data_IF_626233137789
#
_entry.id   IF_626233137789
#
_cell.length_a   1.000
_cell.length_b   1.000
_cell.length_c   1.000
_cell.angle_alpha   90.00
_cell.angle_beta   90.00
_cell.angle_gamma   90.00
#
_symmetry.space_group_name_H-M   'P 1'
#
loop_
_entity.id
_entity.type
_entity.pdbx_description
1 polymer ?
#
# COMPACT_ATOMS: atom_id res chain seq x y z
N UNK A 1 -0.93 -11.72 -15.13
CA UNK A 1 -1.87 -11.64 -15.12
C UNK A 1 -2.38 -11.69 -13.97
N UNK A 2 -2.56 -13.09 -12.99
CA UNK A 2 -3.07 -13.07 -11.60
C UNK A 2 -2.16 -11.85 -10.71
N UNK A 3 -1.09 -11.47 -10.46
CA UNK A 3 -0.46 -10.53 -10.00
C UNK A 3 -1.19 -9.04 -9.82
N UNK A 4 -1.69 -8.99 -10.92
CA UNK A 4 -2.92 -7.65 -10.97
C UNK A 4 -3.54 -7.81 -10.32
N UNK A 5 -4.43 -8.63 -10.26
CA UNK A 5 -6.36 -9.29 -10.05
C UNK A 5 -5.43 -9.40 -8.22
N UNK A 6 -4.93 -10.12 -7.78
CA UNK A 6 -4.76 -10.21 -6.54
C UNK A 6 -4.27 -9.03 -5.78
N UNK A 7 -3.44 -7.65 -6.54
CA UNK A 7 -3.33 -6.44 -6.24
C UNK A 7 -4.66 -5.23 -6.23
N UNK A 8 -5.56 -6.18 -7.09
CA UNK A 8 -6.95 -5.01 -7.13
C UNK A 8 -8.14 -5.60 -5.97
N UNK A 9 -8.03 -6.85 -6.00
CA UNK A 9 -8.53 -7.68 -4.66
C UNK A 9 -8.27 -7.23 -3.29
N UNK A 10 -6.78 -6.91 -2.74
CA UNK A 10 -5.84 -6.21 -1.94
C UNK A 10 -6.66 -4.71 -1.77
N UNK A 11 -6.63 -4.25 -2.93
CA UNK A 11 -7.33 -2.73 -2.84
C UNK A 11 -8.42 -2.60 -2.57
N UNK A 12 -9.22 -3.39 -2.98
CA UNK A 12 -10.82 -3.60 -2.77
C UNK A 12 -10.95 -3.91 -1.06
N UNK A 13 -10.42 -4.91 -0.69
CA UNK A 13 -10.30 -5.46 0.67
C UNK A 13 -10.31 -4.34 1.16
N UNK A 14 -8.77 -3.76 1.37
CA UNK A 14 -8.36 -2.15 2.18
C UNK A 14 -9.28 -1.22 2.09
N UNK A 15 -9.99 -0.82 1.13
CA UNK A 15 -11.44 -0.09 0.72
C UNK A 15 -12.43 -0.61 2.25
N UNK A 16 -12.83 -1.07 1.52
CA UNK A 16 -13.99 -2.15 2.37
C UNK A 16 -13.75 -2.33 4.08
N UNK A 17 -13.20 -2.51 4.30
CA UNK A 17 -12.17 -2.87 6.23
C UNK A 17 -12.05 -1.40 6.27
N UNK A 18 -11.84 -0.04 5.49
CA UNK A 18 -11.85 1.14 5.89
C UNK A 18 -12.65 1.67 6.14
N UNK A 19 -14.18 1.72 5.07
CA UNK A 19 -15.33 1.85 5.50
C UNK A 19 -15.87 1.39 6.48
N UNK A 20 -15.91 -0.58 6.70
CA UNK A 20 -16.18 -1.10 8.19
C UNK A 20 -15.98 0.07 9.41
N UNK A 21 -14.08 0.01 9.31
CA UNK A 21 -13.67 1.26 10.37
C UNK A 21 -14.30 2.45 10.80
N UNK A 22 -14.92 2.81 9.29
CA UNK A 22 -15.18 4.66 9.70
C UNK A 22 -16.60 4.22 10.23
N UNK A 23 -17.62 3.34 10.29
CA UNK A 23 -19.12 3.14 10.34
C UNK A 23 -19.06 2.49 11.64
N UNK A 24 -18.04 1.68 12.32
CA UNK A 24 -18.12 1.36 13.10
C UNK A 24 -17.61 2.71 14.41
N UNK A 25 -16.47 3.54 14.12
CA UNK A 25 -15.98 5.04 14.79
C UNK A 25 -17.42 6.07 14.61
N UNK A 26 -18.12 5.65 13.59
CA UNK A 26 -18.99 6.51 13.26
C UNK A 26 -19.90 6.06 14.96
N UNK A 27 -20.61 4.91 15.15
CA UNK A 27 -21.26 4.16 15.90
C UNK A 27 -21.04 4.70 16.82
N UNK A 28 -19.61 4.46 17.08
CA UNK A 28 -19.24 4.44 18.46
C UNK A 28 -19.37 6.25 19.12
N UNK A 29 -18.94 7.05 18.19
CA UNK A 29 -18.82 8.41 18.60
C UNK A 29 -20.56 9.18 18.58
N UNK A 30 -21.01 8.53 17.75
CA UNK A 30 -22.28 8.86 18.09
C UNK A 30 -23.22 8.77 19.49
N UNK A 31 -22.76 6.94 19.84
CA UNK A 31 -23.60 6.48 21.59
C UNK A 31 -22.96 7.04 22.47
N UNK A 32 -21.81 7.50 22.14
CA UNK A 32 -21.28 8.88 23.28
C UNK A 32 -21.47 10.72 23.50
N UNK A 33 -22.58 11.01 22.58
CA UNK A 33 -23.22 12.04 22.08
C UNK A 33 -23.69 12.93 23.38
N UNK A 34 -23.51 13.48 23.85
CA UNK A 34 -24.51 14.53 24.84
C UNK A 34 -25.15 15.76 24.18
N UNK A 35 -24.37 16.36 23.51
CA UNK A 35 -25.28 17.80 22.69
C UNK A 35 -25.32 17.72 21.73
N UNK A 36 -26.90 18.21 20.56
CA UNK A 36 -26.92 18.32 19.31
C UNK A 36 -25.76 19.34 19.06
N UNK A 37 -25.00 19.88 19.22
CA UNK A 37 -23.99 20.22 18.66
C UNK A 37 -22.65 19.92 17.90
N UNK A 38 -22.45 18.52 19.34
CA UNK A 38 -21.61 17.66 18.83
C UNK A 38 -21.95 16.75 17.90
N UNK A 39 -23.42 16.12 18.15
CA UNK A 39 -24.21 15.24 16.65
C UNK A 39 -23.76 16.03 15.77
N UNK A 40 -23.95 17.22 15.61
CA UNK A 40 -23.73 17.53 14.32
C UNK A 40 -22.60 17.78 13.33
N UNK A 41 -21.76 17.91 14.45
CA UNK A 41 -20.15 18.11 14.14
C UNK A 41 -19.62 16.77 13.70
N UNK A 42 -20.15 15.56 14.53
CA UNK A 42 -19.61 14.18 13.84
C UNK A 42 -20.48 13.71 12.79
N UNK A 43 -21.77 14.07 12.49
CA UNK A 43 -22.32 13.86 11.35
C UNK A 43 -21.61 14.78 9.82
N UNK A 44 -21.64 15.57 10.29
CA UNK A 44 -20.88 16.16 9.19
C UNK A 44 -19.31 15.62 8.65
N UNK A 45 -18.24 15.58 9.66
CA UNK A 45 -17.02 15.11 9.77
C UNK A 45 -17.08 13.46 8.74
N UNK A 46 -18.03 12.85 9.30
CA UNK A 46 -18.29 11.43 8.37
C UNK A 46 -18.91 11.41 7.03
N UNK A 47 -19.74 12.47 7.05
CA UNK A 47 -20.20 12.73 5.99
C UNK A 47 -19.50 13.39 5.02
N UNK A 48 -18.47 13.73 5.29
CA UNK A 48 -17.26 14.15 4.76
C UNK A 48 -16.43 13.25 4.12
N UNK A 49 -16.27 12.03 4.90
CA UNK A 49 -15.37 11.17 5.15
C UNK A 49 -15.90 10.16 4.64
N UNK A 50 -17.27 9.89 4.07
CA UNK A 50 -18.09 9.05 3.60
C UNK A 50 -18.07 9.47 1.95
N UNK A 51 -17.80 10.75 1.99
CA UNK A 51 -17.68 11.46 0.08
C UNK A 51 -16.27 11.56 -0.28
N UNK A 52 -15.33 10.99 0.38
CA UNK A 52 -13.95 10.69 0.18
C UNK A 52 -13.67 9.82 -0.28
N UNK A 53 -14.02 8.41 0.44
CA UNK A 53 -14.20 6.97 0.47
C UNK A 53 -14.88 6.90 -1.22
N UNK A 54 -15.80 7.65 -1.44
CA UNK A 54 -16.69 7.31 -2.17
C UNK A 54 -15.92 7.81 -3.47
N UNK A 55 -15.41 8.98 -3.67
CA UNK A 55 -14.67 9.18 -4.83
C UNK A 55 -13.26 8.30 -5.13
N UNK A 56 -12.82 8.06 -4.02
CA UNK A 56 -11.51 6.37 -4.31
C UNK A 56 -12.24 5.46 -4.83
N UNK A 57 -13.07 4.69 -4.82
CA UNK A 57 -13.93 3.88 -5.18
C UNK A 57 -14.50 4.26 -6.17
N UNK A 58 -15.18 5.32 -6.44
CA UNK A 58 -16.09 5.37 -8.06
C UNK A 58 -15.45 4.87 -9.23
N UNK A 59 -13.63 5.04 -9.32
CA UNK A 59 -12.95 4.56 -10.67
C UNK A 59 -12.51 3.27 -10.94
N UNK A 60 -12.76 2.43 -9.58
CA UNK A 60 -12.76 0.86 -9.77
C UNK A 60 -13.65 -0.15 -9.65
N UNK A 61 -14.99 0.52 -8.56
CA UNK A 61 -15.85 -0.27 -8.32
C UNK A 61 -17.24 0.73 -8.17
N UNK A 62 -18.09 1.04 -9.48
CA UNK A 62 -19.19 2.00 -9.37
C UNK A 62 -20.36 1.74 -8.69
N UNK A 63 -20.55 0.25 -8.15
CA UNK A 63 -21.59 0.00 -7.75
C UNK A 63 -21.34 0.20 -6.18
N UNK A 64 -20.02 0.12 -5.63
CA UNK A 64 -20.40 0.68 -4.23
C UNK A 64 -20.02 2.17 -3.88
N UNK A 65 -19.48 3.13 -4.68
CA UNK A 65 -19.69 4.57 -4.82
C UNK A 65 -21.29 4.75 -4.95
N UNK A 66 -22.13 3.99 -5.29
CA UNK A 66 -23.90 4.04 -5.83
C UNK A 66 -24.26 4.05 -4.30
N UNK A 67 -23.71 3.02 -3.58
CA UNK A 67 -24.53 2.75 -2.16
C UNK A 67 -23.71 3.68 -1.30
N UNK A 68 -22.96 4.18 -1.55
CA UNK A 68 -22.06 4.69 -0.59
C UNK A 68 -22.57 6.60 -0.77
N UNK A 69 -23.18 6.86 -2.25
CA UNK A 69 -23.54 7.86 -2.10
C UNK A 69 -25.02 7.69 -1.71
N UNK A 70 -25.87 6.84 -1.41
CA UNK A 70 -27.05 6.71 -0.78
C UNK A 70 -26.96 6.85 0.96
N UNK A 71 -25.82 6.64 0.84
CA UNK A 71 -25.49 7.12 2.47
C UNK A 71 -24.85 8.22 3.01
N UNK A 72 -24.22 8.79 1.67
CA UNK A 72 -23.59 10.42 1.84
C UNK A 72 -25.26 11.24 2.21
N UNK A 73 -26.23 10.59 1.16
CA UNK A 73 -27.31 11.65 1.23
C UNK A 73 -28.31 11.32 2.31
N UNK A 74 -28.15 10.56 2.70
CA UNK A 74 -29.56 9.84 4.24
C UNK A 74 -28.48 10.91 5.61
N UNK A 75 -27.15 10.56 5.40
CA UNK A 75 -26.50 11.39 6.40
C UNK A 75 -26.75 13.13 5.95
N UNK A 76 -26.71 13.36 5.23
CA UNK A 76 -26.91 14.88 5.02
C UNK A 76 -28.29 15.22 4.97
N UNK A 77 -29.20 14.86 4.50
CA UNK A 77 -30.83 14.38 5.36
C UNK A 77 -31.08 15.07 6.77
N UNK A 78 -30.30 13.84 7.07
CA UNK A 78 -30.31 14.06 8.87
C UNK A 78 -29.68 15.34 9.61
N UNK A 79 -28.56 15.71 8.94
CA UNK A 79 -28.47 16.80 8.92
C UNK A 79 -29.23 18.03 8.70
N UNK A 80 -29.56 18.39 7.86
CA UNK A 80 -30.88 18.97 7.06
C UNK A 80 -31.80 19.39 8.21
N UNK A 81 -32.27 18.33 8.75
CA UNK A 81 -33.22 17.75 9.63
C UNK A 81 -33.38 18.17 10.67
N UNK A 82 -31.89 18.33 11.54
CA UNK A 82 -31.64 18.63 12.46
C UNK A 82 -31.17 19.55 12.93
N UNK A 83 -30.76 20.52 12.30
CA UNK A 83 -30.27 21.62 11.87
C UNK A 83 -31.25 22.86 12.03
N UNK A 84 -32.41 22.58 12.14
CA UNK A 84 -33.75 23.30 12.42
C UNK A 84 -33.62 24.48 13.94
N UNK A 85 -32.75 23.93 14.93
CA UNK A 85 -32.57 24.93 15.92
C UNK A 85 -31.40 24.80 16.70
N UNK A 86 -30.01 24.75 15.79
CA UNK A 86 -29.04 24.17 16.77
C UNK A 86 -27.71 24.70 16.05
N UNK A 87 -27.15 25.18 15.05
CA UNK A 87 -26.14 25.30 14.36
C UNK A 87 -25.54 26.65 14.61
N UNK A 88 -24.94 26.83 15.70
CA UNK A 88 -23.82 27.71 16.01
C UNK A 88 -22.82 27.49 14.79
N UNK A 89 -21.99 28.66 14.66
CA UNK A 89 -20.91 28.94 13.44
C UNK A 89 -19.67 27.76 13.39
N UNK A 90 -20.28 26.80 13.08
CA UNK A 90 -19.30 25.47 12.54
C UNK A 90 -19.21 25.32 11.36
N UNK A 91 -17.00 25.56 11.90
CA UNK A 91 -16.38 25.55 10.52
C UNK A 91 -15.89 24.59 9.37
N UNK A 92 -16.53 24.77 8.32
CA UNK A 92 -16.24 24.06 7.44
C UNK A 92 -14.72 23.14 6.97
N UNK A 93 -13.84 24.31 6.88
CA UNK A 93 -12.46 23.81 7.20
C UNK A 93 -11.64 22.85 8.19
N UNK A 94 -12.25 23.27 9.32
CA UNK A 94 -12.07 22.51 10.87
C UNK A 94 -12.93 20.81 10.44
N UNK A 95 -14.13 20.90 10.10
CA UNK A 95 -14.58 19.48 9.78
C UNK A 95 -13.95 18.53 8.62
N UNK A 96 -13.04 19.21 7.62
CA UNK A 96 -12.67 18.96 6.11
C UNK A 96 -11.79 18.21 7.36
N UNK A 97 -10.92 19.25 7.88
CA UNK A 97 -9.47 18.50 8.33
C UNK A 97 -9.53 17.30 9.31
N UNK A 98 -10.93 17.12 10.39
CA UNK A 98 -11.07 16.29 11.27
C UNK A 98 -11.16 14.80 10.56
N UNK A 99 -12.42 15.48 9.35
CA UNK A 99 -12.45 13.99 8.61
C UNK A 99 -11.46 13.26 7.99
N UNK A 100 -10.30 13.95 7.92
CA UNK A 100 -9.18 13.32 7.10
C UNK A 100 -8.67 12.38 8.30
N UNK A 101 -8.48 13.12 9.35
CA UNK A 101 -7.75 12.13 9.95
C UNK A 101 -8.81 11.41 10.64
N UNK A 102 -9.41 11.46 10.47
CA UNK A 102 -10.77 10.22 10.98
C UNK A 102 -10.48 8.90 10.00
N UNK A 103 -10.86 9.75 8.45
CA UNK A 103 -10.26 8.66 7.51
C UNK A 103 -8.95 8.27 8.01
N UNK A 104 -7.83 8.80 8.03
CA UNK A 104 -6.49 8.14 8.25
C UNK A 104 -6.24 6.85 9.49
N UNK A 105 -7.10 7.53 10.87
CA UNK A 105 -7.37 6.54 11.73
C UNK A 105 -8.14 5.20 10.97
N UNK A 106 -9.06 5.10 10.36
CA UNK A 106 -9.94 3.87 10.04
C UNK A 106 -9.25 3.06 8.80
N UNK A 107 -8.38 4.19 8.13
CA UNK A 107 -7.24 3.09 7.13
C UNK A 107 -6.03 2.54 8.12
N UNK A 108 -5.71 3.06 8.97
CA UNK A 108 -4.07 2.65 9.59
C UNK A 108 -4.81 1.13 10.69
N UNK A 109 -6.03 1.22 10.81
CA UNK A 109 -7.17 0.25 11.35
C UNK A 109 -7.00 -1.10 10.15
N UNK A 110 -8.01 -0.47 9.33
CA UNK A 110 -7.53 -1.59 8.09
C UNK A 110 -6.78 -2.04 7.91
N UNK A 111 -5.40 -1.68 7.63
CA UNK A 111 -3.94 -1.79 6.85
C UNK A 111 -3.70 -3.24 8.21
N UNK A 112 -4.17 -2.93 9.52
CA UNK A 112 -3.70 -3.54 10.47
C UNK A 112 -4.09 -4.89 10.32
N UNK A 113 -5.69 -4.72 9.97
CA UNK A 113 -6.51 -5.71 10.08
C UNK A 113 -6.18 -6.84 8.79
N UNK A 114 -6.36 -6.13 7.79
CA UNK A 114 -5.74 -6.81 6.06
C UNK A 114 -4.64 -7.49 6.00
N UNK A 115 -3.69 -6.87 7.05
CA UNK A 115 -2.13 -7.10 7.56
C UNK A 115 -2.71 -8.63 8.34
N UNK A 116 -3.18 -8.89 9.14
CA UNK A 116 -3.42 -9.41 9.95
C UNK A 116 -4.26 -10.76 9.62
N UNK A 117 -5.13 -10.73 8.27
CA UNK A 117 -5.94 -12.02 7.72
C UNK A 117 -5.29 -12.11 6.45
N UNK A 118 -4.89 -11.07 6.25
CA UNK A 118 -3.83 -11.48 4.75
C UNK A 118 -2.26 -11.24 4.68
N UNK A 119 -1.73 -12.50 5.13
CA UNK A 119 0.27 -11.71 5.07
C UNK A 119 0.62 -11.59 4.12
N UNK A 120 1.20 -11.02 4.45
CA UNK A 120 1.86 -10.16 2.62
C UNK A 120 2.14 -11.66 1.98
N UNK A 121 1.69 -11.34 0.83
CA UNK A 121 2.28 -12.43 -0.29
C UNK A 121 3.90 -12.15 -0.38
N UNK A 122 4.90 -12.85 -0.39
CA UNK A 122 6.39 -12.47 0.01
C UNK A 122 6.57 -11.58 -1.59
N UNK A 123 7.01 -10.25 -1.11
CA UNK A 123 7.33 -9.05 -1.86
C UNK A 123 8.56 -9.92 -2.02
N UNK A 124 9.06 -9.67 -3.36
CA UNK A 124 10.24 -9.88 -4.14
C UNK A 124 9.87 -9.18 -5.97
N UNK A 125 9.00 -8.43 -5.34
CA UNK A 125 9.43 -6.73 -6.42
C UNK A 125 9.65 -5.53 -5.50
N UNK A 126 10.83 -4.68 -5.23
CA UNK A 126 11.12 -4.06 -4.96
C UNK A 126 10.35 -2.93 -6.15
N UNK A 127 9.34 -2.52 -5.93
CA UNK A 127 9.29 -0.89 -6.62
C UNK A 127 9.98 -0.22 -5.84
N UNK A 128 10.44 0.62 -7.30
CA UNK A 128 11.93 1.53 -7.06
C UNK A 128 11.39 3.26 -5.72
N UNK A 129 10.86 3.41 -4.97
CA UNK A 129 11.03 4.61 -4.35
C UNK A 129 11.14 4.23 -2.72
N UNK A 130 12.02 4.56 -2.14
CA UNK A 130 12.02 4.72 -0.78
C UNK A 130 12.94 3.28 0.09
N UNK A 131 14.32 3.46 -0.26
CA UNK A 131 15.11 3.31 0.47
C UNK A 131 15.80 4.12 0.90
N UNK A 132 15.33 4.79 2.44
CA UNK A 132 15.96 5.54 3.30
C UNK A 132 17.17 4.93 3.73
N UNK A 133 18.29 4.40 3.19
CA UNK A 133 19.36 4.11 4.08
C UNK A 133 19.62 4.84 5.06
N UNK A 134 20.03 3.87 6.30
CA UNK A 134 20.48 4.42 7.05
C UNK A 134 21.93 3.70 7.05
N UNK A 135 22.96 5.29 7.11
CA UNK A 135 24.35 4.12 7.22
C UNK A 135 25.22 5.42 7.83
N UNK A 136 25.54 5.48 8.56
CA UNK A 136 26.51 6.72 9.52
C UNK A 136 27.54 7.52 8.60
N UNK A 137 27.53 8.67 8.88
CA UNK A 137 28.61 9.21 8.16
C UNK A 137 30.14 9.20 8.40
N UNK A 138 30.46 9.60 6.98
CA UNK A 138 31.84 10.38 7.20
C UNK A 138 32.09 11.08 6.18
N UNK A 139 32.04 12.19 6.23
CA UNK A 139 33.39 13.77 5.67
C UNK A 139 33.64 13.83 4.29
N UNK A 140 33.19 15.48 3.82
CA UNK A 140 33.76 15.58 2.62
C UNK A 140 33.95 15.33 1.34
N UNK A 141 32.66 16.57 0.79
CA UNK A 141 33.24 17.14 -0.47
C UNK A 141 33.61 16.27 -1.95
N UNK A 142 32.70 17.14 -2.68
CA UNK A 142 32.86 16.77 -4.24
C UNK A 142 32.39 16.03 -5.02
N UNK A 143 31.02 16.34 -5.95
CA UNK A 143 30.70 15.46 -6.91
C UNK A 143 31.49 14.85 -8.11
N UNK A 144 31.23 13.66 -8.02
CA UNK A 144 31.31 12.83 -9.22
C UNK A 144 30.61 11.47 -9.70
N UNK A 145 30.18 11.48 -11.13
CA UNK A 145 29.09 10.89 -11.94
C UNK A 145 28.87 9.01 -10.93
N UNK A 146 27.30 8.72 -11.33
CA UNK A 146 27.42 7.13 -11.37
C UNK A 146 27.96 6.36 -12.14
N UNK A 147 29.33 5.48 -11.20
CA UNK A 147 29.89 4.40 -12.12
C UNK A 147 28.87 3.54 -11.80
N UNK A 148 28.52 2.38 -12.79
CA UNK A 148 27.77 1.64 -12.49
C UNK A 148 29.11 0.33 -12.15
N UNK A 149 29.28 -0.32 -11.22
CA UNK A 149 30.26 -1.20 -10.36
C UNK A 149 29.93 -2.78 -11.20
N UNK A 150 30.55 -3.28 -12.45
CA UNK A 150 30.18 -4.20 -12.35
C UNK A 150 30.40 -5.64 -11.37
N UNK A 151 29.20 -6.27 -10.99
CA UNK A 151 29.67 -7.69 -9.96
C UNK A 151 31.26 -8.44 -10.27
N UNK A 152 31.67 -8.54 -9.54
CA UNK A 152 32.69 -9.24 -9.50
C UNK A 152 32.58 -11.28 -10.02
N UNK A 153 33.38 -12.03 -10.10
CA UNK A 153 32.54 -13.07 -11.02
C UNK A 153 32.56 -14.34 -9.14
N UNK A 154 33.03 -14.13 -8.44
CA UNK A 154 32.50 -14.54 -7.35
C UNK A 154 31.26 -14.36 -6.55
N UNK A 155 31.00 -13.20 -6.67
CA UNK A 155 29.52 -12.65 -6.56
C UNK A 155 28.56 -13.54 -7.54
N UNK A 156 28.82 -13.16 -8.78
CA UNK A 156 27.92 -13.71 -9.60
C UNK A 156 27.97 -15.14 -9.58
N UNK A 157 28.67 -16.27 -9.26
CA UNK A 157 28.33 -17.34 -8.70
C UNK A 157 27.66 -17.96 -7.32
N UNK A 158 27.51 -16.58 -6.20
CA UNK A 158 26.76 -16.43 -5.14
C UNK A 158 25.58 -16.46 -5.48
N UNK A 159 25.33 -15.63 -6.31
CA UNK A 159 24.10 -14.72 -6.80
C UNK A 159 23.24 -16.08 -8.11
N UNK A 160 23.93 -16.55 -8.87
CA UNK A 160 23.29 -17.26 -9.76
C UNK A 160 22.55 -18.87 -8.41
N UNK A 161 24.01 -19.34 -7.94
CA UNK A 161 23.65 -20.54 -6.72
C UNK A 161 21.97 -20.11 -6.05
N UNK A 162 22.44 -18.57 -5.62
CA UNK A 162 20.78 -18.17 -4.44
C UNK A 162 19.76 -18.43 -5.67
N UNK A 163 19.81 -17.65 -6.96
CA UNK A 163 18.92 -17.58 -7.47
C UNK A 163 18.08 -19.21 -8.07
N UNK A 164 18.89 -20.62 -8.12
CA UNK A 164 18.78 -21.62 -8.84
C UNK A 164 17.90 -22.47 -7.77
N UNK A 165 18.89 -21.90 -6.09
CA UNK A 165 17.84 -23.04 -5.19
C UNK A 165 16.71 -22.51 -5.00
N UNK A 166 16.86 -20.98 -5.19
CA UNK A 166 14.77 -20.42 -5.14
C UNK A 166 13.67 -20.91 -5.69
N UNK A 167 14.34 -21.16 -7.04
CA UNK A 167 13.75 -21.27 -8.17
C UNK A 167 13.14 -23.06 -8.47
N UNK A 168 13.95 -23.61 -7.35
CA UNK A 168 14.11 -25.17 -7.33
C UNK A 168 14.83 -25.32 -8.66
N UNK A 169 15.77 -25.04 -9.32
CA UNK A 169 16.85 -25.33 -10.23
C UNK A 169 16.47 -24.86 -11.72
N UNK A 170 15.54 -24.40 -11.76
CA UNK A 170 15.33 -23.43 -12.66
C UNK A 170 16.40 -22.02 -12.92
N UNK A 171 16.52 -21.59 -13.51
CA UNK A 171 17.65 -20.24 -13.64
C UNK A 171 17.04 -19.31 -15.53
N UNK A 172 16.75 -18.78 -15.13
CA UNK A 172 15.96 -18.03 -16.73
C UNK A 172 17.15 -16.62 -16.97
N UNK A 173 18.08 -17.43 -17.68
CA UNK A 173 19.73 -15.93 -18.62
C UNK A 173 18.88 -15.19 -18.88
N UNK A 174 17.94 -14.87 -19.54
CA UNK A 174 17.36 -13.39 -19.74
C UNK A 174 17.49 -12.46 -18.25
N UNK A 175 16.30 -13.04 -17.80
CA UNK A 175 16.35 -11.99 -16.88
C UNK A 175 16.94 -11.86 -15.77
N UNK A 176 18.37 -13.20 -15.64
CA UNK A 176 19.07 -12.51 -14.83
C UNK A 176 20.56 -11.56 -15.45
N UNK A 177 20.26 -11.65 -16.76
CA UNK A 177 21.58 -11.01 -17.63
C UNK A 177 20.45 -9.48 -17.56
N UNK A 178 19.33 -9.10 -17.60
CA UNK A 178 19.02 -7.91 -17.30
C UNK A 178 18.94 -7.61 -15.83
N UNK A 179 18.98 -8.52 -14.78
CA UNK A 179 18.71 -7.74 -13.29
C UNK A 179 20.04 -7.78 -12.83
N UNK A 180 20.68 -8.32 -13.11
CA UNK A 180 22.25 -7.76 -12.66
C UNK A 180 23.64 -7.49 -13.81
N UNK A 181 23.09 -6.93 -15.01
CA UNK A 181 23.66 -6.34 -15.81
C UNK A 181 25.25 -7.79 -16.30
N UNK A 182 24.95 -8.68 -16.53
CA UNK A 182 25.88 -9.48 -16.83
C UNK A 182 25.67 -10.42 -18.60
N UNK A 183 27.02 -10.59 -18.80
CA UNK A 183 26.17 -10.82 -20.30
C UNK A 183 26.29 -12.77 -20.00
N UNK A 184 25.36 -13.07 -21.35
CA UNK A 184 25.30 -14.76 -21.28
C UNK A 184 26.26 -15.25 -21.34
N UNK A 185 27.40 -15.11 -21.56
CA UNK A 185 28.80 -15.78 -21.56
C UNK A 185 29.34 -15.83 -19.90
N UNK A 186 29.04 -14.50 -19.11
CA UNK A 186 29.37 -14.41 -18.01
C UNK A 186 28.67 -15.59 -16.95
N UNK A 187 27.25 -15.57 -17.27
CA UNK A 187 26.37 -16.43 -16.47
C UNK A 187 26.40 -17.79 -16.20
N UNK A 188 27.23 -18.49 -17.94
CA UNK A 188 27.72 -19.76 -18.45
C UNK A 188 28.76 -20.31 -17.77
N UNK A 189 29.65 -19.16 -17.52
CA UNK A 189 31.19 -19.29 -17.23
C UNK A 189 30.71 -19.66 -15.44
N UNK A 190 29.83 -18.52 -15.07
CA UNK A 190 30.29 -19.30 -13.72
C UNK A 190 28.45 -20.10 -13.28
N UNK A 191 27.87 -20.93 -14.39
CA UNK A 191 27.21 -22.01 -14.39
C UNK A 191 28.19 -23.28 -14.46
N UNK A 192 29.23 -23.13 -15.33
CA UNK A 192 30.28 -24.05 -15.35
C UNK A 192 31.16 -24.15 -14.64
N UNK A 193 31.61 -22.83 -13.98
CA UNK A 193 32.74 -23.40 -12.22
C UNK A 193 31.36 -23.66 -11.51
N UNK A 194 30.25 -23.53 -10.76
CA UNK A 194 29.27 -23.77 -9.90
C UNK A 194 28.91 -25.48 -9.96
N UNK A 195 29.26 -26.17 -11.77
CA UNK A 195 29.29 -26.78 -12.01
C UNK A 195 30.50 -27.92 -11.93
N UNK A 196 31.58 -27.50 -12.41
CA UNK A 196 32.89 -27.60 -11.43
C UNK A 196 33.13 -28.38 -10.40
N UNK A 197 32.06 -26.88 -9.13
CA UNK A 197 32.60 -27.35 -7.71
C UNK A 197 31.07 -28.21 -7.68
N UNK A 198 30.63 -29.17 -8.09
CA UNK A 198 29.61 -30.02 -7.90
C UNK A 198 28.62 -29.21 -7.37
N UNK A 199 28.02 -27.95 -7.67
CA UNK A 199 27.03 -27.52 -6.40
C UNK A 199 25.72 -27.59 -7.41
N UNK A 200 25.84 -27.52 -8.80
CA UNK A 200 24.69 -27.46 -8.97
C UNK A 200 25.00 -28.78 -10.47
N UNK A 201 24.38 -29.35 -10.86
CA UNK A 201 24.04 -30.59 -12.54
C UNK A 201 22.92 -29.43 -13.79
N UNK A 202 24.27 -29.26 -14.69
CA UNK A 202 23.46 -28.33 -15.94
C UNK A 202 22.67 -30.16 -16.48
N UNK A 203 21.70 -30.05 -16.67
CA UNK A 203 21.20 -30.65 -17.10
C UNK A 203 20.38 -30.00 -18.92
#
# INVERSE_FOLDING_TARGET
MYASEVGQVRNILKVMVALERLIIMARERLVTVKDMKELMNIMMVFGTAIETVKEQVKTLYPSIAVALEEVSRSVRSMIVETSLEGVGNINPTVVSETALQVLNEAWKKAEEEVRESLPEPPLSIPTPQDVVVATTAIDGGKATQTALVKPSIDELEGLVLAYVKQHGGFLDIKYFQEKYGVTKDEVLEALRRLADKGLVRIA
#
